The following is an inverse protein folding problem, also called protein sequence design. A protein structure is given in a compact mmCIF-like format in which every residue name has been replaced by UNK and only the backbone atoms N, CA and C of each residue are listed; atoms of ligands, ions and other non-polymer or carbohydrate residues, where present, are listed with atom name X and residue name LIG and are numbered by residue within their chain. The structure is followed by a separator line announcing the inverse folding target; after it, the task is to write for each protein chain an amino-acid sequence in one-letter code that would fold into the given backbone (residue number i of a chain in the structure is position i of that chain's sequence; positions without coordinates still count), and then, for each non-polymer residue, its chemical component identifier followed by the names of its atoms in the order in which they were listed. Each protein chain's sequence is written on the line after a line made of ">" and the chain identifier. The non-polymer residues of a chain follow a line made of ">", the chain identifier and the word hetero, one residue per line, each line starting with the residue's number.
data_IF_195828759392
#
_entry.id   IF_195828759392
#
_cell.length_a   1.000
_cell.length_b   1.000
_cell.length_c   1.000
_cell.angle_alpha   90.00
_cell.angle_beta   90.00
_cell.angle_gamma   90.00
#
_symmetry.space_group_name_H-M   'P 1'
#
loop_
_entity.id
_entity.type
_entity.pdbx_description
1 polymer ?
#
# COMPACT_ATOMS: atom_id res chain seq x y z
N UNK A 1 -84.38 3.81 -24.11
CA UNK A 1 -83.71 4.21 -24.85
C UNK A 1 -81.79 3.44 -24.72
N UNK A 2 -81.22 2.58 -25.10
CA UNK A 2 -80.65 1.90 -25.16
C UNK A 2 -78.89 3.06 -25.48
N UNK A 3 -77.45 2.90 -24.93
CA UNK A 3 -76.74 1.90 -24.12
C UNK A 3 -75.57 2.25 -23.92
N UNK A 4 -74.44 1.25 -23.43
CA UNK A 4 -73.08 1.22 -23.35
C UNK A 4 -72.06 1.44 -22.44
N UNK A 5 -71.69 0.86 -21.53
CA UNK A 5 -70.16 0.09 -21.67
C UNK A 5 -68.88 0.85 -21.75
N UNK A 6 -67.76 -0.36 -21.26
CA UNK A 6 -66.35 -0.23 -21.07
C UNK A 6 -66.14 0.83 -20.49
N UNK A 7 -65.01 0.70 -19.20
CA UNK A 7 -63.71 -0.21 -19.26
C UNK A 7 -63.53 -1.31 -17.73
N UNK A 8 -64.13 -1.72 -17.36
CA UNK A 8 -63.68 -2.74 -16.42
C UNK A 8 -62.53 -3.50 -16.84
N UNK A 9 -61.64 -3.93 -16.82
CA UNK A 9 -60.32 -4.52 -16.71
C UNK A 9 -59.12 -3.78 -15.95
N UNK A 10 -58.05 -4.81 -15.42
CA UNK A 10 -57.02 -4.48 -14.84
C UNK A 10 -57.27 -4.01 -13.58
N UNK A 11 -57.80 -4.27 -12.25
CA UNK A 11 -57.30 -4.08 -10.93
C UNK A 11 -57.36 -5.77 -10.27
N UNK A 12 -56.61 -6.61 -10.69
CA UNK A 12 -56.33 -7.96 -10.68
C UNK A 12 -54.81 -8.19 -10.53
N UNK A 13 -53.39 -7.51 -9.97
CA UNK A 13 -52.20 -7.91 -9.00
C UNK A 13 -51.48 -7.31 -8.46
N UNK A 14 -52.16 -7.47 -7.16
CA UNK A 14 -51.32 -7.29 -5.86
C UNK A 14 -51.95 -7.97 -4.27
N UNK A 15 -52.31 -9.00 -5.07
CA UNK A 15 -52.19 -9.91 -3.30
C UNK A 15 -51.56 -11.53 -3.57
N UNK A 16 -50.61 -12.01 -4.00
CA UNK A 16 -49.98 -12.94 -4.08
C UNK A 16 -48.13 -12.32 -3.70
N UNK A 17 -47.88 -12.14 -2.64
CA UNK A 17 -46.47 -12.13 -2.23
C UNK A 17 -46.05 -11.69 -0.74
N UNK A 18 -46.86 -12.42 -0.51
CA UNK A 18 -46.43 -12.27 1.72
C UNK A 18 -46.54 -14.02 1.78
N UNK A 19 -45.19 -14.75 1.65
CA UNK A 19 -45.05 -15.83 2.19
C UNK A 19 -43.79 -16.67 1.55
N UNK A 20 -42.79 -16.12 2.20
CA UNK A 20 -41.24 -16.96 2.36
C UNK A 20 -40.04 -15.98 2.61
N UNK A 21 -39.77 -15.79 3.96
CA UNK A 21 -38.89 -14.63 4.07
C UNK A 21 -38.26 -15.90 5.29
N UNK A 22 -38.47 -16.48 6.12
CA UNK A 22 -38.17 -17.50 7.29
C UNK A 22 -37.45 -18.93 7.11
N UNK A 23 -36.21 -19.13 6.45
CA UNK A 23 -35.78 -20.11 6.09
C UNK A 23 -34.05 -20.09 5.74
N UNK A 24 -33.02 -19.79 6.22
CA UNK A 24 -32.32 -19.74 5.47
C UNK A 24 -30.49 -19.49 5.98
N UNK A 25 -30.60 -19.22 7.02
CA UNK A 25 -28.89 -19.30 8.29
C UNK A 25 -28.06 -20.23 8.01
N UNK A 26 -27.91 -20.74 7.06
CA UNK A 26 -27.34 -22.27 6.75
C UNK A 26 -26.55 -22.10 5.75
N UNK A 27 -25.02 -21.47 5.98
CA UNK A 27 -24.25 -21.53 4.87
C UNK A 27 -22.89 -20.72 4.50
N UNK A 28 -22.30 -21.51 5.65
CA UNK A 28 -20.85 -21.01 6.10
C UNK A 28 -20.33 -21.67 4.60
N UNK A 29 -20.31 -20.96 3.67
CA UNK A 29 -19.41 -21.31 2.49
C UNK A 29 -18.43 -20.12 2.98
N UNK A 30 -17.41 -19.87 3.96
CA UNK A 30 -15.99 -19.16 3.30
C UNK A 30 -15.19 -19.35 1.87
N UNK A 31 -15.82 -18.49 1.09
CA UNK A 31 -14.77 -18.77 -0.43
C UNK A 31 -13.53 -18.90 0.67
N UNK A 32 -12.79 -19.75 -0.49
CA UNK A 32 -11.37 -20.06 0.12
C UNK A 32 -10.97 -18.39 -0.34
N UNK A 33 -10.07 -17.72 0.66
CA UNK A 33 -9.01 -16.37 0.19
C UNK A 33 -8.26 -17.00 -0.91
N UNK A 34 -8.03 -16.24 -2.35
CA UNK A 34 -6.74 -16.90 -2.94
C UNK A 34 -5.60 -16.35 -2.20
N UNK A 35 -4.90 -17.21 -1.35
CA UNK A 35 -3.92 -16.85 -1.42
C UNK A 35 -2.61 -16.58 -2.37
N UNK A 36 -3.00 -15.25 -2.35
CA UNK A 36 -2.21 -15.26 -3.30
C UNK A 36 -0.46 -14.13 -2.65
N UNK A 37 0.30 -15.13 -2.24
CA UNK A 37 1.64 -14.82 -1.62
C UNK A 37 2.49 -14.61 -3.27
N UNK A 38 1.84 -13.61 -4.01
CA UNK A 38 2.63 -12.84 -5.24
C UNK A 38 4.45 -13.33 -4.41
N UNK A 39 5.65 -14.08 -4.92
CA UNK A 39 6.53 -13.53 -4.72
C UNK A 39 7.36 -12.06 -4.87
N UNK A 40 7.81 -11.40 -3.95
CA UNK A 40 7.95 -9.73 -4.15
C UNK A 40 9.19 -9.96 -5.23
N UNK A 41 9.02 -9.41 -6.42
CA UNK A 41 10.11 -9.07 -7.31
C UNK A 41 11.18 -9.13 -6.73
N UNK A 42 12.31 -9.90 -6.19
CA UNK A 42 13.48 -10.07 -5.69
C UNK A 42 14.15 -9.42 -7.34
N UNK A 43 14.88 -8.54 -6.74
CA UNK A 43 16.01 -7.75 -7.89
C UNK A 43 16.91 -8.90 -8.27
N UNK A 44 17.21 -9.92 -8.81
CA UNK A 44 18.37 -11.03 -9.38
C UNK A 44 19.61 -10.12 -8.92
N UNK A 45 20.57 -10.64 -8.26
CA UNK A 45 22.12 -10.71 -8.30
C UNK A 45 22.82 -10.78 -9.36
N UNK A 46 23.28 -9.55 -10.10
CA UNK A 46 23.87 -9.48 -11.40
C UNK A 46 23.50 -9.43 -12.65
N UNK A 47 22.61 -8.48 -12.69
CA UNK A 47 22.27 -7.71 -14.39
C UNK A 47 22.44 -6.12 -13.56
N UNK A 48 22.81 -5.23 -14.28
CA UNK A 48 23.08 -3.99 -14.25
C UNK A 48 21.83 -3.78 -15.61
N UNK A 49 20.45 -2.86 -15.38
CA UNK A 49 19.67 -3.06 -16.63
C UNK A 49 19.37 -1.31 -16.13
N UNK A 50 19.78 -0.19 -17.02
CA UNK A 50 19.16 0.40 -17.55
C UNK A 50 18.05 0.18 -18.26
N UNK A 51 16.19 0.12 -17.44
CA UNK A 51 15.43 -0.35 -18.25
C UNK A 51 14.53 -0.77 -17.11
N UNK A 52 15.27 -1.35 -15.81
CA UNK A 52 14.49 -1.99 -14.82
C UNK A 52 13.64 -0.91 -13.94
N UNK A 53 13.96 0.40 -13.50
CA UNK A 53 13.49 1.47 -13.46
C UNK A 53 13.30 2.29 -14.13
N UNK A 54 11.57 3.23 -13.87
CA UNK A 54 11.21 4.62 -14.61
C UNK A 54 11.31 5.34 -13.74
N UNK A 55 12.19 6.57 -14.21
CA UNK A 55 11.95 7.88 -13.22
C UNK A 55 11.41 8.86 -14.16
N UNK A 56 10.79 9.48 -12.90
CA UNK A 56 9.77 10.76 -13.63
C UNK A 56 9.80 11.97 -13.09
N UNK A 57 9.50 12.62 -13.91
CA UNK A 57 10.85 14.06 -13.32
C UNK A 57 9.70 14.96 -12.88
N UNK A 58 10.15 16.08 -12.00
CA UNK A 58 8.88 17.13 -11.97
C UNK A 58 7.35 16.82 -11.95
N UNK A 59 6.73 15.60 -11.31
CA UNK A 59 5.53 15.50 -11.16
C UNK A 59 5.66 15.74 -9.69
N UNK A 60 3.92 15.27 -9.34
CA UNK A 60 3.19 14.77 -8.08
C UNK A 60 3.03 13.21 -7.83
N UNK A 61 3.54 13.11 -6.88
CA UNK A 61 3.52 11.59 -6.58
C UNK A 61 2.88 11.12 -4.80
N UNK A 62 2.67 10.08 -4.67
CA UNK A 62 2.72 9.57 -3.19
C UNK A 62 3.89 9.20 -2.70
N UNK A 63 4.56 10.11 -1.57
CA UNK A 63 5.77 9.33 -0.69
C UNK A 63 5.48 8.07 0.16
N UNK A 64 5.17 6.64 0.02
CA UNK A 64 4.98 5.88 0.97
C UNK A 64 6.33 5.07 2.09
N UNK A 65 7.59 5.59 1.45
CA UNK A 65 8.49 4.85 2.21
C UNK A 65 8.54 4.63 3.85
N UNK A 66 8.06 5.66 4.44
CA UNK A 66 8.79 5.64 5.53
C UNK A 66 6.55 5.56 6.17
N UNK A 67 5.74 5.04 5.50
CA UNK A 67 4.30 5.20 5.84
C UNK A 67 4.02 4.09 6.92
N UNK A 68 3.11 4.40 7.71
CA UNK A 68 2.59 3.21 8.80
C UNK A 68 0.98 2.44 7.98
N UNK A 69 0.89 1.36 8.25
CA UNK A 69 -0.52 0.97 7.57
C UNK A 69 -0.95 0.29 8.17
N UNK A 70 -3.06 0.19 8.32
CA UNK A 70 -3.95 -0.44 8.93
C UNK A 70 -4.05 -1.44 7.62
N UNK A 71 -4.19 -2.47 8.14
CA UNK A 71 -4.50 -3.94 7.50
C UNK A 71 -5.93 -3.95 7.18
N UNK A 72 -6.49 -4.20 6.28
CA UNK A 72 -8.33 -4.11 5.94
C UNK A 72 -8.06 -5.22 4.91
N UNK A 73 -8.78 -6.37 5.35
CA UNK A 73 -9.11 -7.63 4.26
C UNK A 73 -7.96 -7.99 3.54
N UNK A 74 -6.60 -8.06 4.20
CA UNK A 74 -4.98 -8.26 3.74
C UNK A 74 -4.90 -7.35 2.49
N UNK A 75 -5.30 -6.07 2.49
CA UNK A 75 -4.70 -5.12 1.83
C UNK A 75 -4.02 -3.77 3.00
N UNK A 76 -3.02 -3.43 3.01
CA UNK A 76 -1.98 -2.28 3.29
C UNK A 76 -3.08 -1.09 2.84
N UNK A 77 -3.80 -0.29 4.36
CA UNK A 77 -3.97 0.94 3.60
C UNK A 77 -2.81 2.27 4.32
N UNK A 78 -2.54 2.87 3.99
CA UNK A 78 -1.14 3.24 4.11
C UNK A 78 -1.05 5.18 4.15
N UNK A 79 -0.97 5.52 5.30
CA UNK A 79 -1.27 7.10 5.24
C UNK A 79 0.55 7.48 4.59
N UNK A 80 0.42 7.86 3.32
CA UNK A 80 1.67 8.44 2.97
C UNK A 80 1.56 10.25 2.70
N UNK A 81 2.59 10.56 2.24
CA UNK A 81 2.35 11.95 2.28
C UNK A 81 2.71 12.56 0.68
N UNK A 82 1.76 12.90 0.30
CA UNK A 82 1.69 13.92 -1.26
C UNK A 82 3.20 14.77 -1.60
N UNK A 83 3.87 14.18 -2.29
CA UNK A 83 5.21 15.28 -2.61
C UNK A 83 5.26 15.51 -4.61
N UNK A 84 6.24 16.61 -4.53
CA UNK A 84 6.59 17.06 -6.14
C UNK A 84 7.40 16.74 -6.26
N UNK A 85 8.05 16.73 -7.48
CA UNK A 85 9.36 16.81 -8.10
C UNK A 85 10.13 15.04 -8.44
N UNK A 86 11.43 14.73 -8.55
CA UNK A 86 11.48 13.66 -9.40
C UNK A 86 11.51 12.28 -8.20
N UNK A 87 10.94 11.00 -8.47
CA UNK A 87 10.98 9.74 -8.17
C UNK A 87 11.25 8.53 -9.11
N UNK A 88 11.37 7.11 -8.57
CA UNK A 88 12.07 6.33 -9.18
C UNK A 88 10.90 5.21 -8.80
N UNK A 89 10.04 4.17 -10.11
CA UNK A 89 9.47 3.18 -9.32
C UNK A 89 9.77 1.77 -10.33
N UNK A 90 9.16 0.99 -9.97
CA UNK A 90 9.47 -0.49 -10.70
C UNK A 90 8.82 -0.29 -12.01
N UNK A 91 9.03 -0.92 -12.96
CA UNK A 91 8.03 -0.41 -14.34
C UNK A 91 6.20 -1.26 -14.05
N UNK A 92 5.64 -0.09 -13.57
CA UNK A 92 3.89 -0.46 -13.71
C UNK A 92 3.40 -0.22 -14.95
N UNK A 93 2.87 -0.95 -15.25
CA UNK A 93 1.71 -0.85 -16.83
C UNK A 93 0.36 -1.20 -16.64
N UNK A 94 -0.44 0.15 -16.50
CA UNK A 94 -1.94 0.00 -16.69
C UNK A 94 -2.30 0.41 -18.16
N UNK A 95 -3.27 -0.03 -18.61
CA UNK A 95 -3.77 0.16 -20.13
C UNK A 95 -3.31 0.87 -20.75
N UNK A 96 -1.72 0.42 -20.91
CA UNK A 96 -0.64 0.86 -22.06
C UNK A 96 0.31 1.65 -21.35
N UNK A 97 -0.39 2.60 -20.45
CA UNK A 97 0.40 3.96 -20.10
C UNK A 97 1.02 3.18 -18.86
N UNK A 98 2.33 3.67 -18.69
CA UNK A 98 3.45 3.63 -17.31
C UNK A 98 3.18 4.58 -16.54
N UNK A 99 3.77 4.64 -15.17
CA UNK A 99 3.78 4.87 -14.54
C UNK A 99 3.89 6.23 -14.02
N UNK A 100 4.53 7.14 -15.08
CA UNK A 100 4.84 8.25 -15.26
C UNK A 100 3.36 9.29 -15.73
N UNK A 101 3.12 8.41 -16.79
CA UNK A 101 1.96 9.13 -17.26
C UNK A 101 0.74 8.94 -16.55
N UNK A 102 0.44 7.73 -15.75
CA UNK A 102 -0.27 7.63 -14.87
C UNK A 102 -0.18 8.67 -13.77
N UNK A 103 0.74 8.97 -13.51
CA UNK A 103 1.08 10.56 -12.49
C UNK A 103 0.47 11.39 -12.68
N UNK A 104 1.17 12.07 -13.89
CA UNK A 104 0.66 13.27 -14.80
C UNK A 104 -1.03 13.39 -14.78
N UNK A 105 -1.27 12.19 -15.13
CA UNK A 105 -2.58 12.01 -15.29
C UNK A 105 -3.46 12.18 -14.20
N UNK A 106 -2.71 11.40 -13.04
CA UNK A 106 -4.14 11.10 -11.89
C UNK A 106 -4.00 12.15 -11.10
N UNK A 107 -3.87 13.39 -11.55
CA UNK A 107 -3.29 14.97 -10.38
C UNK A 107 -5.01 15.12 -10.66
N UNK A 108 -5.51 15.25 -12.01
CA UNK A 108 -6.40 15.50 -12.94
C UNK A 108 -7.82 14.69 -12.65
N UNK A 109 -7.55 12.95 -12.37
CA UNK A 109 -7.96 12.18 -11.92
C UNK A 109 -8.42 12.10 -10.81
N UNK A 110 -7.83 12.28 -9.75
CA UNK A 110 -8.45 12.06 -8.54
C UNK A 110 -7.65 11.28 -7.77
N UNK A 111 -6.55 10.69 -8.08
CA UNK A 111 -5.75 9.35 -7.73
C UNK A 111 -4.57 10.12 -7.95
N UNK A 112 -3.72 9.19 -7.33
CA UNK A 112 -1.45 8.82 -7.88
C UNK A 112 -1.35 7.55 -7.54
N UNK A 113 -0.39 7.28 -7.44
CA UNK A 113 1.01 6.23 -7.28
C UNK A 113 2.01 6.43 -6.51
N UNK A 114 2.35 5.96 -5.86
CA UNK A 114 3.14 5.94 -4.80
C UNK A 114 4.32 5.42 -5.75
N UNK A 115 5.70 6.14 -5.60
CA UNK A 115 6.73 5.92 -5.92
C UNK A 115 7.86 6.83 -5.08
N UNK A 116 9.06 5.93 -4.96
CA UNK A 116 9.99 6.10 -4.22
C UNK A 116 10.89 7.27 -4.63
N UNK A 117 11.04 8.43 -3.99
CA UNK A 117 12.16 9.27 -3.34
C UNK A 117 12.81 8.74 -1.87
N UNK A 118 13.81 9.19 -1.91
CA UNK A 118 14.78 9.30 -0.69
C UNK A 118 14.01 10.15 0.69
N UNK A 119 13.48 9.61 1.43
CA UNK A 119 12.93 10.46 2.88
C UNK A 119 13.72 11.09 3.14
N UNK A 120 13.53 12.30 3.62
CA UNK A 120 14.51 13.52 3.99
C UNK A 120 14.61 13.06 5.64
N UNK A 121 13.48 12.30 6.42
CA UNK A 121 13.11 11.75 7.53
C UNK A 121 14.46 10.71 7.63
N UNK A 122 14.86 9.91 6.72
CA UNK A 122 16.06 9.09 7.53
C UNK A 122 17.26 9.34 7.12
N UNK A 123 17.64 10.50 6.69
CA UNK A 123 18.52 11.32 5.96
C UNK A 123 19.24 11.50 7.66
N UNK A 124 20.80 11.12 7.72
CA UNK A 124 21.58 11.59 8.73
C UNK A 124 22.32 13.36 8.40
N UNK A 125 22.44 13.99 9.21
CA UNK A 125 22.82 14.03 10.78
C UNK A 125 21.05 13.85 11.25
N UNK A 126 20.21 15.16 10.24
CA UNK A 126 19.07 15.70 10.64
C UNK A 126 17.48 14.86 10.74
N UNK A 127 17.93 13.71 10.25
CA UNK A 127 15.93 12.66 9.92
C UNK A 127 15.85 12.25 11.46
N UNK A 128 14.80 12.17 11.74
CA UNK A 128 14.00 11.87 12.89
C UNK A 128 13.71 10.57 12.87
N UNK A 129 14.38 9.72 11.70
CA UNK A 129 13.22 8.34 11.76
C UNK A 129 14.88 7.27 11.13
N UNK A 130 14.85 6.13 11.13
CA UNK A 130 16.08 5.21 10.73
C UNK A 130 15.47 4.38 9.97
N UNK A 131 16.30 3.57 8.92
CA UNK A 131 15.63 1.96 8.73
C UNK A 131 16.49 1.05 8.99
N UNK A 132 15.23 0.26 9.69
CA UNK A 132 15.66 -0.75 10.74
C UNK A 132 15.86 -2.10 9.53
N UNK A 133 16.91 -2.83 9.76
CA UNK A 133 17.39 -3.99 8.92
C UNK A 133 16.73 -5.25 9.63
N UNK A 134 15.60 -5.89 9.20
CA UNK A 134 15.10 -7.41 9.56
C UNK A 134 15.92 -8.24 8.86
N UNK A 135 16.82 -8.99 9.45
CA UNK A 135 17.89 -9.64 8.96
C UNK A 135 17.04 -10.84 8.22
N UNK A 136 17.55 -11.91 7.54
CA UNK A 136 17.46 -12.88 6.62
C UNK A 136 16.57 -13.86 7.81
N UNK A 137 15.60 -14.73 7.60
CA UNK A 137 14.81 -15.58 8.65
C UNK A 137 13.82 -14.71 8.84
N UNK A 138 13.72 -13.35 9.27
CA UNK A 138 12.63 -12.75 9.93
C UNK A 138 11.22 -13.53 8.85
N UNK A 139 10.28 -13.50 10.23
CA UNK A 139 8.92 -13.86 9.64
C UNK A 139 8.12 -12.85 9.45
N UNK A 140 8.20 -12.10 9.56
CA UNK A 140 7.71 -10.44 9.43
C UNK A 140 6.93 -10.34 8.12
N UNK A 141 5.98 -9.10 7.71
CA UNK A 141 5.89 -8.66 6.53
C UNK A 141 5.71 -7.57 6.43
N UNK A 142 5.32 -6.79 5.42
CA UNK A 142 5.81 -5.25 4.91
C UNK A 142 5.03 -4.88 4.03
N UNK A 143 4.35 -3.66 3.77
CA UNK A 143 3.69 -2.87 2.60
C UNK A 143 4.77 -2.77 1.79
N UNK A 144 3.95 -3.28 0.08
CA UNK A 144 5.38 -2.57 -0.73
C UNK A 144 3.80 -1.81 -1.53
N UNK A 145 4.24 -0.51 -0.98
CA UNK A 145 3.51 0.39 -1.59
C UNK A 145 4.61 1.40 -3.18
N UNK A 146 5.27 0.56 -3.74
CA UNK A 146 6.23 1.03 -4.71
C UNK A 146 5.24 0.69 -5.95
N UNK A 147 4.25 1.54 -6.76
CA UNK A 147 3.07 1.36 -7.55
C UNK A 147 1.94 1.02 -7.32
N UNK A 148 1.60 1.37 -5.92
CA UNK A 148 0.42 1.51 -5.43
C UNK A 148 -0.81 2.58 -5.87
N UNK A 149 -1.86 2.45 -5.84
CA UNK A 149 -2.32 3.42 -5.62
C UNK A 149 -3.01 3.96 -4.94
N UNK A 150 -3.05 5.26 -4.65
CA UNK A 150 -3.77 6.45 -4.13
C UNK A 150 -4.75 7.45 -4.49
N UNK A 151 -5.79 7.76 -3.41
CA UNK A 151 -7.22 8.33 -3.76
C UNK A 151 -6.93 9.80 -3.18
N UNK A 152 -7.35 10.57 -3.50
CA UNK A 152 -7.09 12.08 -3.51
C UNK A 152 -8.33 12.62 -2.38
N UNK A 153 -9.49 11.83 -2.40
CA UNK A 153 -10.35 12.03 -1.78
C UNK A 153 -10.18 11.44 -0.42
N UNK A 154 -9.14 11.03 0.19
CA UNK A 154 -9.18 10.52 1.38
C UNK A 154 -8.37 12.08 2.14
N UNK A 155 -7.62 12.88 1.48
CA UNK A 155 -7.09 14.26 2.20
C UNK A 155 -7.98 14.91 2.63
N UNK A 156 -7.35 15.21 4.16
CA UNK A 156 -8.70 15.97 5.58
C UNK A 156 -9.81 15.10 5.21
N UNK A 157 -9.73 13.93 5.54
CA UNK A 157 -10.91 13.03 5.97
C UNK A 157 -10.62 12.05 7.09
N UNK A 158 -11.63 11.64 7.71
CA UNK A 158 -11.43 10.13 8.90
C UNK A 158 -11.27 9.19 7.92
N UNK A 159 -10.38 8.68 7.95
CA UNK A 159 -9.86 7.04 7.17
C UNK A 159 -9.44 5.64 8.30
N UNK A 160 -10.51 4.80 8.36
CA UNK A 160 -10.45 3.29 9.24
C UNK A 160 -9.14 2.99 9.82
N UNK A 161 -8.78 3.05 11.11
CA UNK A 161 -7.54 2.33 11.27
C UNK A 161 -6.18 3.58 11.64
N UNK A 162 -6.61 4.67 11.57
CA UNK A 162 -6.03 5.97 11.59
C UNK A 162 -6.75 6.69 12.68
N UNK A 163 -6.49 7.11 13.99
CA UNK A 163 -7.18 8.08 15.23
C UNK A 163 -7.12 9.29 15.18
N UNK A 164 -6.25 10.07 14.26
CA UNK A 164 -6.57 11.56 13.71
C UNK A 164 -7.04 11.47 12.09
N UNK A 165 -7.56 12.54 12.02
CA UNK A 165 -7.95 12.84 10.50
C UNK A 165 -6.67 13.07 9.74
N UNK A 166 -6.60 12.55 8.30
CA UNK A 166 -5.77 12.86 7.68
C UNK A 166 -5.42 14.59 7.17
N UNK A 167 -3.90 14.62 7.43
CA UNK A 167 -3.85 16.47 6.94
C UNK A 167 -3.97 16.53 5.86
N UNK A 168 -3.91 17.78 5.41
CA UNK A 168 -4.47 18.14 3.90
C UNK A 168 -3.41 17.47 2.74
N UNK A 169 -1.78 16.91 3.48
CA UNK A 169 -1.20 16.16 2.40
C UNK A 169 -0.76 15.41 2.55
N UNK A 170 -1.59 14.66 3.45
CA UNK A 170 -1.66 13.42 3.75
C UNK A 170 -2.60 12.30 2.76
N UNK A 171 -2.27 11.66 2.01
CA UNK A 171 -3.25 10.46 1.06
C UNK A 171 -2.94 9.31 1.26
N UNK A 172 -4.13 8.36 1.56
CA UNK A 172 -4.26 6.71 1.42
C UNK A 172 -3.82 6.04 0.28
N UNK A 173 -3.07 5.63 0.37
CA UNK A 173 -2.68 4.53 -0.84
C UNK A 173 -2.53 2.70 -0.48
N UNK A 174 -3.26 2.34 -1.43
CA UNK A 174 -3.33 0.71 -1.28
C UNK A 174 -2.35 0.24 -1.32
N UNK A 175 -2.03 -1.04 -0.47
CA UNK A 175 -0.66 -1.29 -1.25
C UNK A 175 -0.58 -2.88 -0.50
N UNK A 176 -0.10 -4.06 -1.33
CA UNK A 176 0.32 -5.21 -1.38
C UNK A 176 1.13 -5.70 -0.10
N UNK A 177 0.72 -6.58 0.62
CA UNK A 177 1.39 -6.73 1.52
C UNK A 177 2.43 -8.22 0.76
N UNK A 178 3.95 -7.78 1.64
CA UNK A 178 4.65 -8.94 1.10
C UNK A 178 5.26 -9.78 2.71
N UNK A 179 4.94 -11.51 2.66
CA UNK A 179 5.33 -11.88 3.85
C UNK A 179 6.97 -12.43 3.55
N UNK A 180 7.79 -11.91 4.63
CA UNK A 180 9.51 -11.82 4.45
C UNK A 180 10.07 -13.23 4.80
N UNK A 181 8.73 -14.10 5.14
CA UNK A 181 9.46 -15.53 5.26
C UNK A 181 10.37 -15.87 3.95
N UNK A 182 11.36 -16.75 4.27
CA UNK A 182 12.05 -17.58 3.69
C UNK A 182 12.94 -16.24 2.96
N UNK A 183 12.66 -15.18 2.94
CA UNK A 183 13.75 -14.33 2.03
C UNK A 183 15.17 -14.36 2.67
N UNK A 184 16.14 -14.50 1.79
CA UNK A 184 17.61 -14.84 2.07
C UNK A 184 18.11 -13.42 2.33
N UNK A 185 17.51 -12.27 2.15
CA UNK A 185 18.24 -10.68 2.18
C UNK A 185 17.87 -10.17 3.36
N UNK A 186 16.92 -10.68 3.93
CA UNK A 186 16.16 -9.52 4.40
C UNK A 186 14.94 -8.56 4.12
N UNK A 187 15.03 -7.96 4.98
CA UNK A 187 14.18 -6.45 4.65
C UNK A 187 14.55 -5.60 5.29
N UNK A 188 13.86 -4.19 4.92
CA UNK A 188 14.41 -2.66 5.89
C UNK A 188 12.93 -2.51 5.76
N UNK A 189 12.36 -1.65 7.18
CA UNK A 189 11.14 -0.81 7.55
C UNK A 189 11.66 0.51 7.94
N UNK A 190 11.24 1.69 7.86
CA UNK A 190 11.60 2.89 8.34
C UNK A 190 10.56 2.92 9.98
N UNK A 191 11.65 2.98 10.81
CA UNK A 191 11.05 3.13 12.25
C UNK A 191 11.35 4.38 12.92
N UNK A 192 11.57 4.94 14.27
CA UNK A 192 11.92 6.12 15.24
C UNK A 192 13.19 6.26 15.42
N UNK A 193 13.85 7.47 15.26
CA UNK A 193 15.54 7.62 15.43
C UNK A 193 15.83 8.35 16.75
N UNK A 194 16.10 8.48 17.63
CA UNK A 194 16.87 7.24 18.05
C UNK A 194 16.38 5.56 17.90
N UNK A 195 17.75 4.76 17.94
CA UNK A 195 16.84 3.33 17.83
C UNK A 195 15.94 3.02 18.46
N UNK A 196 15.04 2.21 18.40
CA UNK A 196 14.24 1.72 19.56
C UNK A 196 14.18 0.19 19.33
N UNK A 197 14.80 -0.81 20.35
CA UNK A 197 15.10 -2.29 20.16
C UNK A 197 13.60 -2.86 20.00
N UNK A 198 12.58 -2.31 20.44
CA UNK A 198 10.89 -2.85 20.54
C UNK A 198 10.59 -2.59 19.39
N UNK A 199 11.25 -2.04 18.69
CA UNK A 199 11.04 -1.72 17.05
C UNK A 199 11.02 -3.49 16.16
N UNK A 200 12.16 -3.68 16.55
CA UNK A 200 11.96 -5.18 15.55
C UNK A 200 11.26 -6.32 15.89
N UNK A 201 10.09 -5.85 16.71
CA UNK A 201 9.14 -7.09 16.94
C UNK A 201 8.56 -7.13 15.26
N UNK A 202 8.35 -5.93 14.65
CA UNK A 202 7.87 -5.94 13.18
C UNK A 202 8.58 -6.94 12.51
N UNK A 203 10.03 -7.00 12.35
CA UNK A 203 10.82 -8.58 12.10
C UNK A 203 10.12 -9.24 12.41
N UNK A 204 9.25 -9.96 13.16
CA UNK A 204 8.93 -11.57 13.59
C UNK A 204 7.41 -11.70 13.84
N UNK A 205 6.37 -10.68 13.55
CA UNK A 205 5.24 -11.10 13.72
C UNK A 205 4.27 -10.97 12.75
N UNK A 206 4.03 -12.52 12.29
CA UNK A 206 3.19 -12.65 10.98
C UNK A 206 1.66 -11.95 10.79
N UNK A 207 1.25 -12.06 11.94
CA UNK A 207 -0.23 -11.79 12.54
C UNK A 207 -0.52 -10.09 12.42
N UNK A 208 0.73 -9.74 12.66
CA UNK A 208 0.90 -8.25 12.26
C UNK A 208 0.77 -7.53 10.55
N UNK A 209 0.53 -8.73 9.91
CA UNK A 209 0.70 -8.03 8.47
C UNK A 209 -0.11 -8.75 7.66
N UNK A 210 -1.30 -9.90 8.30
CA UNK A 210 -2.73 -10.09 7.53
C UNK A 210 -3.72 -9.89 8.60
N UNK A 211 -3.84 -9.72 9.65
CA UNK A 211 -5.43 -9.71 10.17
C UNK A 211 -5.68 -8.41 10.20
N UNK A 212 -6.93 -8.24 9.66
CA UNK A 212 -7.97 -7.02 9.79
C UNK A 212 -7.90 -6.02 10.80
N UNK A 213 -7.56 -4.52 10.69
CA UNK A 213 -7.06 -3.92 12.13
C UNK A 213 -5.83 -3.89 12.46
N UNK A 214 -4.52 -5.00 11.92
CA UNK A 214 -3.11 -4.67 12.76
C UNK A 214 -2.40 -4.10 11.46
N UNK A 215 -1.30 -3.14 12.56
CA UNK A 215 -0.63 -2.39 11.96
C UNK A 215 0.75 -3.19 10.97
N UNK A 216 0.78 -2.65 9.92
CA UNK A 216 1.84 -2.81 8.95
C UNK A 216 2.56 -2.12 8.44
N UNK A 217 4.46 -2.27 8.74
CA UNK A 217 4.89 -1.07 7.54
C UNK A 217 5.18 -1.04 6.43
N UNK A 218 5.70 0.27 5.84
CA UNK A 218 6.04 0.08 4.75
C UNK A 218 7.05 -0.81 4.21
N UNK A 219 7.65 -1.45 3.87
CA UNK A 219 9.14 -2.02 3.54
C UNK A 219 9.45 -2.74 2.36
N UNK A 220 10.70 -2.69 2.10
CA UNK A 220 11.75 -3.55 0.82
C UNK A 220 12.61 -4.68 1.15
N UNK A 221 13.07 -4.98 0.40
CA UNK A 221 14.41 -5.92 0.82
C UNK A 221 15.26 -5.02 0.81
N UNK A 222 16.43 -5.28 1.96
CA UNK A 222 17.41 -4.37 2.53
C UNK A 222 18.20 -4.34 1.67
N UNK A 223 18.74 -3.04 1.37
CA UNK A 223 19.87 -2.10 0.35
C UNK A 223 18.63 -1.37 -0.38
N UNK A 224 17.30 -1.92 -1.00
CA UNK A 224 16.70 -1.17 -1.91
C UNK A 224 16.62 0.75 -1.50
N UNK A 225 16.24 0.79 -0.43
CA UNK A 225 16.12 2.19 -0.19
C UNK A 225 17.48 3.18 -1.07
N UNK A 226 18.74 2.52 -1.07
CA UNK A 226 19.97 3.27 -0.96
C UNK A 226 20.49 2.93 -2.51
N UNK A 227 20.17 1.80 -2.80
CA UNK A 227 19.76 1.39 -4.59
C UNK A 227 18.90 2.63 -5.43
N UNK A 228 17.33 2.78 -4.80
CA UNK A 228 16.81 3.69 -5.47
C UNK A 228 17.06 4.98 -5.31
N UNK A 229 17.60 5.09 -4.44
CA UNK A 229 18.82 6.82 -4.08
C UNK A 229 19.66 6.85 -4.79
N UNK A 230 20.43 6.16 -5.25
CA UNK A 230 21.64 5.95 -5.97
C UNK A 230 21.17 5.97 -7.54
N UNK A 231 20.27 5.29 -7.61
CA UNK A 231 19.52 5.69 -9.07
C UNK A 231 18.90 6.77 -9.51
N UNK A 232 18.02 7.68 -8.41
CA UNK A 232 17.38 8.63 -8.75
C UNK A 232 18.43 9.85 -8.85
N UNK A 233 19.34 9.99 -7.33
CA UNK A 233 19.91 10.87 -7.38
C UNK A 233 21.57 10.87 -7.84
N UNK A 234 22.16 10.00 -8.57
CA UNK A 234 23.32 9.60 -8.73
C UNK A 234 24.13 9.69 -7.28
N UNK A 235 23.60 9.52 -5.89
CA UNK A 235 24.35 9.54 -4.89
C UNK A 235 23.53 8.97 -3.84
N UNK A 236 24.07 8.42 -2.72
CA UNK A 236 23.35 7.84 -1.38
C UNK A 236 23.64 8.55 -0.68
N UNK A 237 23.03 9.78 0.36
CA UNK A 237 23.28 10.74 1.61
C UNK A 237 23.47 9.36 2.73
N UNK A 238 24.14 9.73 3.83
CA UNK A 238 24.22 9.08 4.93
C UNK A 238 23.02 8.96 5.55
N UNK A 239 22.65 7.75 5.79
CA UNK A 239 21.06 7.25 6.04
C UNK A 239 21.37 6.87 7.68
N UNK A 240 20.37 7.13 8.67
CA UNK A 240 20.30 6.99 9.58
C UNK A 240 19.92 5.33 9.53
N UNK A 241 20.72 4.05 10.22
CA UNK A 241 20.05 2.88 10.71
C UNK A 241 20.07 2.05 11.67
N UNK A 242 19.07 1.68 11.76
CA UNK A 242 19.03 0.68 13.01
C UNK A 242 19.07 -0.94 12.65
N UNK A 243 20.40 -2.05 13.27
CA UNK A 243 20.48 -2.75 12.93
C UNK A 243 20.16 -3.96 14.28
N UNK A 244 19.46 -5.35 14.46
CA UNK A 244 19.65 -5.57 15.63
C UNK A 244 20.40 -5.83 16.19
N UNK A 245 20.24 -6.15 17.54
CA UNK A 245 21.60 -6.41 18.73
C UNK A 245 21.65 -7.66 17.65
N UNK A 246 22.81 -7.84 17.29
CA UNK A 246 23.30 -9.38 17.25
C UNK A 246 23.09 -10.82 18.01
N UNK A 247 21.74 -11.32 17.49
CA UNK A 247 21.44 -12.97 18.32
C UNK A 247 22.98 -13.98 18.22
#
# INVERSE_FOLDING_TARGET
>A
MAPRLVNFLILAIMLVGMLDALTGCAGNAVAPSPSASAPAPGIPGGATPAGLFKICKAQTYALCATASCTVINQVAYCKCDVKEGDSISLPLRVDGEDVCSINANGVDNGYMVSTFSLPESVVAPNGHRALYTCPAGSTGGYAQCDGGICFTSSNGSSFPGFDRQLGSTDIICACPITQAQGSPVGYQIAGPYPCADSYFRYCNSQTANTSTGSTVKVGAPTGTAGFLALQLNGSVPKLNECRAPSQ
#
